data_IF_524210195158
#
_entry.id   IF_524210195158
#
_cell.length_a   1.000
_cell.length_b   1.000
_cell.length_c   1.000
_cell.angle_alpha   90.00
_cell.angle_beta   90.00
_cell.angle_gamma   90.00
#
_symmetry.space_group_name_H-M   'P 1'
#
loop_
_entity.id
_entity.type
_entity.pdbx_description
1 polymer ?
#
# COMPACT_ATOMS: atom_id res chain seq x y z
N UNK A 1 -5.17 1.37 42.99
CA UNK A 1 -5.54 2.52 41.84
C UNK A 1 -4.76 2.50 40.73
N UNK A 2 -3.63 1.87 40.77
CA UNK A 2 -2.67 1.84 39.53
C UNK A 2 -2.44 0.62 38.76
N UNK A 3 -3.22 -0.40 38.90
CA UNK A 3 -3.80 -1.40 38.03
C UNK A 3 -4.25 -0.32 36.65
N UNK A 4 -4.24 -1.13 35.32
CA UNK A 4 -4.99 -0.59 34.22
C UNK A 4 -6.65 -0.44 34.65
N UNK A 5 -7.42 0.52 33.74
CA UNK A 5 -8.97 0.62 34.27
C UNK A 5 -9.39 -0.28 32.93
N UNK A 6 -8.87 -0.48 31.77
CA UNK A 6 -9.40 -1.18 30.97
C UNK A 6 -8.15 -2.35 30.39
N UNK A 7 -8.42 -4.04 30.48
CA UNK A 7 -8.00 -4.93 29.82
C UNK A 7 -8.52 -5.60 28.45
N UNK A 8 -7.80 -5.35 27.38
CA UNK A 8 -8.05 -5.87 26.44
C UNK A 8 -7.20 -7.16 25.24
N UNK A 9 -8.08 -8.22 25.09
CA UNK A 9 -7.82 -9.22 24.42
C UNK A 9 -8.32 -9.35 22.96
N UNK A 10 -8.17 -8.56 22.27
CA UNK A 10 -8.87 -9.09 20.84
C UNK A 10 -8.29 -10.02 19.71
N UNK A 11 -8.99 -10.41 19.28
CA UNK A 11 -8.64 -11.09 17.62
C UNK A 11 -7.87 -12.68 18.24
N UNK A 12 -7.56 -12.79 19.49
CA UNK A 12 -7.22 -14.09 20.00
C UNK A 12 -7.56 -15.47 19.37
N UNK A 13 -6.93 -16.49 18.84
CA UNK A 13 -7.45 -17.68 18.28
C UNK A 13 -6.20 -19.21 19.25
N UNK A 14 -6.92 -19.99 19.19
CA UNK A 14 -5.45 -21.00 19.66
C UNK A 14 -5.31 -21.93 18.55
N UNK A 15 -3.63 -21.71 18.05
CA UNK A 15 -2.77 -21.77 16.86
C UNK A 15 -2.95 -22.78 16.00
N UNK A 16 -4.13 -23.71 16.18
CA UNK A 16 -4.83 -24.63 14.96
C UNK A 16 -5.86 -23.81 14.52
N UNK A 17 -6.39 -23.29 14.84
CA UNK A 17 -7.51 -22.72 14.31
C UNK A 17 -7.09 -21.22 14.18
N UNK A 18 -6.14 -20.40 13.76
CA UNK A 18 -5.76 -19.25 13.67
C UNK A 18 -5.28 -18.83 12.42
N UNK A 19 -6.63 -18.57 11.55
CA UNK A 19 -6.62 -18.57 10.17
C UNK A 19 -7.75 -17.60 9.71
N UNK A 20 -7.38 -17.43 8.78
CA UNK A 20 -8.67 -16.70 8.17
C UNK A 20 -10.24 -17.30 8.41
N UNK A 21 -10.35 -18.50 7.46
CA UNK A 21 -11.39 -19.28 7.45
C UNK A 21 -12.41 -19.23 8.56
N UNK A 22 -11.62 -19.69 9.76
CA UNK A 22 -12.49 -20.09 11.26
C UNK A 22 -12.39 -18.47 11.55
N UNK A 23 -11.94 -17.50 11.10
CA UNK A 23 -12.30 -16.15 11.96
C UNK A 23 -13.57 -15.46 11.32
N UNK A 24 -14.05 -15.72 10.10
CA UNK A 24 -14.55 -15.40 9.45
C UNK A 24 -15.98 -15.91 9.78
N UNK A 25 -15.89 -17.60 9.72
CA UNK A 25 -16.83 -18.33 10.56
C UNK A 25 -17.24 -17.89 11.92
N UNK A 26 -16.75 -17.53 12.71
CA UNK A 26 -16.41 -16.79 14.21
C UNK A 26 -17.59 -15.51 13.86
N UNK A 27 -17.27 -14.09 12.96
CA UNK A 27 -17.40 -13.30 13.02
C UNK A 27 -18.62 -13.22 12.58
N UNK A 28 -19.57 -13.70 11.51
CA UNK A 28 -20.75 -14.12 11.09
C UNK A 28 -21.68 -14.42 11.82
N UNK A 29 -20.93 -15.38 13.17
CA UNK A 29 -21.61 -15.59 14.19
C UNK A 29 -21.95 -14.43 15.18
N UNK A 30 -21.55 -13.32 15.02
CA UNK A 30 -21.06 -12.13 16.09
C UNK A 30 -20.38 -12.38 16.93
N UNK A 31 -19.45 -13.43 16.83
CA UNK A 31 -18.34 -13.71 18.46
C UNK A 31 -17.57 -13.42 17.76
N UNK A 32 -16.49 -12.41 16.97
CA UNK A 32 -15.56 -11.94 17.00
C UNK A 32 -15.63 -10.70 15.90
N UNK A 33 -13.99 -10.13 16.16
CA UNK A 33 -13.61 -8.54 15.42
C UNK A 33 -12.22 -8.77 15.65
N UNK A 34 -12.14 -7.80 14.49
CA UNK A 34 -10.34 -7.84 13.72
C UNK A 34 -9.73 -6.48 14.64
N UNK A 35 -9.25 -6.83 15.56
CA UNK A 35 -8.67 -5.79 16.29
C UNK A 35 -7.75 -4.74 15.98
N UNK A 36 -6.84 -5.60 14.68
CA UNK A 36 -6.16 -4.89 14.18
C UNK A 36 -4.62 -4.51 15.28
N UNK A 37 -4.14 -3.46 15.38
CA UNK A 37 -3.35 -2.95 16.28
C UNK A 37 -3.98 -2.14 17.36
N UNK A 38 -3.89 -0.59 16.44
CA UNK A 38 -4.51 0.48 17.42
C UNK A 38 -6.08 0.57 17.02
N UNK A 39 -7.00 0.35 16.64
CA UNK A 39 -7.98 0.09 16.01
C UNK A 39 -9.00 -0.42 17.22
N UNK A 40 -8.71 -1.76 17.32
CA UNK A 40 -9.37 -2.21 18.55
C UNK A 40 -8.85 -1.68 19.89
N UNK A 41 -7.82 -1.34 20.23
CA UNK A 41 -7.19 -0.72 21.49
C UNK A 41 -7.11 0.85 21.43
N UNK A 42 -8.28 1.40 20.64
CA UNK A 42 -8.72 3.05 20.27
C UNK A 42 -7.49 4.08 20.51
N UNK A 43 -6.14 3.82 20.21
CA UNK A 43 -5.65 4.89 20.42
C UNK A 43 -4.70 5.24 18.52
N UNK A 44 -5.66 4.91 17.61
CA UNK A 44 -5.38 4.95 15.87
C UNK A 44 -5.89 7.24 15.79
N UNK A 45 -4.66 7.49 15.50
CA UNK A 45 -4.52 8.58 15.21
C UNK A 45 -4.79 9.19 13.67
N UNK A 46 -5.16 8.12 12.85
CA UNK A 46 -5.43 8.44 11.67
C UNK A 46 -3.74 8.46 11.06
N UNK A 47 -3.68 8.76 9.76
CA UNK A 47 -2.34 8.42 8.67
C UNK A 47 -1.25 9.02 9.80
N UNK A 48 -1.04 10.02 10.60
CA UNK A 48 0.06 10.40 11.53
C UNK A 48 0.47 9.42 12.25
N UNK A 49 -0.40 8.38 12.75
CA UNK A 49 0.39 7.25 13.83
C UNK A 49 1.26 6.78 12.82
N UNK A 50 1.62 6.62 11.90
CA UNK A 50 2.81 5.38 11.43
C UNK A 50 3.40 6.70 10.02
N UNK A 51 3.60 7.69 9.96
CA UNK A 51 4.28 8.53 9.05
C UNK A 51 5.61 8.92 9.53
N UNK A 52 5.51 8.97 10.85
CA UNK A 52 7.40 8.85 11.43
C UNK A 52 8.13 7.66 11.17
N UNK A 53 7.31 6.66 11.31
CA UNK A 53 7.88 5.45 11.25
C UNK A 53 8.33 4.58 9.78
N UNK A 54 7.32 5.60 9.09
CA UNK A 54 6.95 4.97 7.07
C UNK A 54 8.34 5.99 7.08
N UNK A 55 8.29 7.71 7.48
CA UNK A 55 10.18 8.57 7.33
C UNK A 55 10.94 8.02 7.58
N UNK A 56 11.03 7.53 9.13
CA UNK A 56 12.61 6.90 9.17
C UNK A 56 12.82 5.49 8.52
N UNK A 57 11.88 4.86 8.14
CA UNK A 57 12.11 3.93 7.16
C UNK A 57 12.86 3.68 5.63
N UNK A 58 12.20 4.91 4.90
CA UNK A 58 13.12 5.77 3.89
C UNK A 58 14.17 6.56 4.12
N UNK A 59 14.20 7.33 5.34
CA UNK A 59 15.53 8.32 5.78
C UNK A 59 16.08 7.24 5.92
N UNK A 60 16.46 5.99 6.48
CA UNK A 60 17.27 5.04 6.46
C UNK A 60 17.93 4.13 5.32
N UNK A 61 16.69 3.83 4.56
CA UNK A 61 17.19 3.11 3.19
C UNK A 61 18.02 4.07 2.55
N UNK A 62 17.63 5.83 2.14
CA UNK A 62 17.95 6.69 2.07
C UNK A 62 20.04 6.35 2.64
N UNK A 63 20.05 6.29 3.84
CA UNK A 63 22.06 6.04 3.97
C UNK A 63 22.71 5.34 4.07
N UNK A 64 21.47 4.30 4.09
CA UNK A 64 22.19 3.22 3.78
C UNK A 64 22.66 2.41 1.86
N UNK A 65 21.57 3.17 0.79
CA UNK A 65 22.14 2.61 -0.59
C UNK A 65 22.10 4.66 -1.12
N UNK A 66 22.41 5.73 -0.71
CA UNK A 66 22.28 6.98 -1.47
C UNK A 66 23.31 7.67 -0.72
N UNK A 67 23.86 7.90 0.82
CA UNK A 67 24.41 8.30 1.59
C UNK A 67 23.82 9.46 2.10
N UNK A 68 22.40 8.87 2.89
CA UNK A 68 21.27 9.95 3.08
C UNK A 68 20.64 10.94 2.19
N UNK A 69 20.92 10.73 0.71
CA UNK A 69 20.45 12.35 0.21
C UNK A 69 19.69 11.16 -0.84
N UNK A 70 17.77 11.50 -1.15
CA UNK A 70 17.28 11.07 -1.94
C UNK A 70 17.35 12.21 -2.92
N UNK A 71 17.18 13.34 -2.62
CA UNK A 71 17.20 14.55 -3.51
C UNK A 71 17.30 13.52 -5.34
N UNK A 72 16.44 14.24 -5.95
CA UNK A 72 16.55 13.51 -7.21
C UNK A 72 15.94 12.05 -7.11
N UNK A 73 16.04 11.20 -6.13
CA UNK A 73 15.55 9.81 -5.92
C UNK A 73 14.04 9.70 -6.71
N UNK A 74 13.08 8.58 -6.72
CA UNK A 74 11.81 8.34 -6.70
C UNK A 74 11.59 6.66 -5.60
N UNK A 75 10.45 6.92 -5.43
CA UNK A 75 9.96 5.75 -4.68
C UNK A 75 8.97 5.15 -5.54
N UNK A 76 8.85 3.92 -6.14
CA UNK A 76 7.32 3.48 -6.54
C UNK A 76 6.69 2.59 -5.12
N UNK A 77 5.50 2.14 -5.12
CA UNK A 77 4.87 1.92 -3.46
C UNK A 77 3.22 1.52 -4.33
N UNK A 78 2.53 0.95 -3.70
CA UNK A 78 0.81 0.68 -3.69
C UNK A 78 0.07 0.99 -2.94
N UNK A 79 -1.20 1.48 -2.68
CA UNK A 79 -1.82 0.96 -1.26
C UNK A 79 -1.36 2.78 -0.52
N UNK A 80 -3.00 3.44 -1.18
CA UNK A 80 -3.62 4.51 -0.19
C UNK A 80 -4.56 4.45 0.69
N UNK A 81 -4.38 3.64 1.39
CA UNK A 81 -5.16 3.31 2.73
C UNK A 81 -5.43 3.80 4.17
N UNK A 82 -6.04 3.79 5.04
CA UNK A 82 -5.49 4.26 6.26
C UNK A 82 -4.04 5.14 6.78
N UNK A 83 -3.14 3.71 6.66
CA UNK A 83 -1.52 3.50 7.08
C UNK A 83 -0.87 3.77 5.42
N UNK A 84 -1.38 2.81 4.85
CA UNK A 84 -0.90 3.54 2.73
C UNK A 84 -0.76 4.59 2.98
N UNK A 85 -1.64 5.96 3.13
CA UNK A 85 -2.10 7.01 2.58
C UNK A 85 -0.94 7.95 3.56
N UNK A 86 -0.17 7.52 4.35
CA UNK A 86 1.32 7.95 4.94
C UNK A 86 2.51 7.97 3.89
N UNK A 87 2.09 6.96 3.48
CA UNK A 87 3.99 6.88 2.45
C UNK A 87 4.05 7.88 1.62
N UNK A 88 3.27 8.70 1.00
CA UNK A 88 3.79 9.67 0.13
C UNK A 88 4.21 11.40 0.81
N UNK A 89 3.58 11.31 1.53
CA UNK A 89 4.45 12.57 2.32
C UNK A 89 5.53 11.82 3.30
N UNK A 90 5.79 10.49 3.59
CA UNK A 90 6.67 10.53 4.70
C UNK A 90 7.87 10.20 3.41
N UNK A 91 7.82 9.79 1.88
CA UNK A 91 8.89 9.90 0.93
C UNK A 91 8.75 11.49 0.50
N UNK A 92 8.27 12.12 0.84
CA UNK A 92 8.39 13.63 0.62
C UNK A 92 9.15 14.11 1.56
N UNK A 93 8.70 13.99 2.94
CA UNK A 93 9.89 14.31 4.02
C UNK A 93 11.17 13.97 4.03
N UNK A 94 11.19 12.57 3.63
CA UNK A 94 12.76 11.84 3.35
C UNK A 94 13.51 12.82 2.18
N UNK A 95 12.88 13.55 1.49
CA UNK A 95 13.45 14.36 0.18
C UNK A 95 13.40 13.61 -1.33
N UNK A 96 12.34 12.49 -1.43
CA UNK A 96 12.31 11.41 -2.56
C UNK A 96 10.84 12.30 -3.34
N UNK A 97 10.88 11.91 -4.64
CA UNK A 97 9.80 11.77 -5.45
C UNK A 97 9.28 10.37 -4.89
N UNK A 98 7.55 10.22 -4.99
CA UNK A 98 7.02 8.98 -5.02
C UNK A 98 5.82 9.11 -6.09
N UNK A 99 5.59 7.73 -6.41
CA UNK A 99 4.45 7.20 -7.03
C UNK A 99 4.15 6.47 -6.75
N UNK A 100 2.39 6.30 -6.25
CA UNK A 100 1.72 6.24 -5.48
C UNK A 100 0.43 5.17 -5.77
N UNK A 101 0.70 3.44 -6.61
CA UNK A 101 -0.75 3.03 -7.40
C UNK A 101 -1.40 2.78 -6.48
N UNK A 102 -2.97 3.01 -6.60
CA UNK A 102 -4.21 3.18 -5.72
C UNK A 102 -4.93 2.93 -6.21
N UNK A 103 -6.46 2.01 -6.15
CA UNK A 103 -7.08 1.24 -7.07
C UNK A 103 -8.42 2.16 -6.88
N UNK A 104 -8.68 2.50 -6.24
CA UNK A 104 -9.43 3.66 -5.80
C UNK A 104 -9.53 4.63 -5.73
N UNK A 105 -10.72 5.72 -6.47
CA UNK A 105 -10.63 7.22 -6.83
C UNK A 105 -10.51 7.59 -5.12
N UNK A 106 -11.71 7.50 -4.68
CA UNK A 106 -12.17 8.07 -3.33
C UNK A 106 -10.45 8.00 -1.77
N UNK A 107 -10.23 7.16 -2.26
CA UNK A 107 -8.76 6.82 -1.59
C UNK A 107 -7.91 7.86 -1.90
N UNK A 108 -7.36 8.05 -3.12
CA UNK A 108 -6.53 9.20 -3.83
C UNK A 108 -6.97 10.55 -3.43
N UNK A 109 -8.52 10.94 -3.45
CA UNK A 109 -9.02 12.50 -3.13
C UNK A 109 -9.14 12.64 -1.34
N UNK A 110 -9.13 11.37 -1.01
CA UNK A 110 -8.82 11.75 0.41
C UNK A 110 -7.67 12.10 1.08
N UNK A 111 -6.45 11.44 -0.03
CA UNK A 111 -4.81 12.21 0.68
C UNK A 111 -4.60 13.50 -0.09
N UNK A 112 -5.48 13.52 -1.54
CA UNK A 112 -5.07 15.04 -1.89
C UNK A 112 -5.73 16.23 -1.09
N UNK A 113 -6.66 16.03 -0.49
CA UNK A 113 -7.24 16.57 0.38
C UNK A 113 -7.17 16.85 2.08
N UNK A 114 -6.53 15.76 2.08
CA UNK A 114 -5.69 15.57 3.67
C UNK A 114 -4.38 16.30 3.22
N UNK A 115 -3.50 16.48 2.44
CA UNK A 115 -2.25 17.20 1.88
C UNK A 115 -1.18 15.85 2.69
N UNK A 116 -1.78 14.44 2.28
CA UNK A 116 -1.08 13.49 2.36
C UNK A 116 0.10 13.10 0.87
N UNK A 117 -0.87 13.34 -0.39
CA UNK A 117 -0.52 13.39 -1.64
C UNK A 117 -0.52 14.96 -1.85
N UNK A 118 0.27 15.24 -3.03
CA UNK A 118 0.48 16.42 -3.97
C UNK A 118 0.36 16.39 -4.71
N UNK A 119 -0.33 14.87 -5.72
CA UNK A 119 -0.91 15.27 -7.19
C UNK A 119 -0.90 13.65 -7.49
N UNK A 120 -2.22 14.08 -8.66
CA UNK A 120 -2.50 12.78 -9.31
C UNK A 120 -2.25 12.55 -10.60
N UNK A 121 -1.47 11.72 -10.89
CA UNK A 121 -0.99 11.60 -12.56
C UNK A 121 -2.13 11.21 -13.42
N UNK A 122 -2.32 11.54 -14.79
CA UNK A 122 -3.51 10.98 -15.66
C UNK A 122 -3.39 9.65 -15.88
N UNK A 123 -1.87 9.08 -16.50
CA UNK A 123 -1.94 7.72 -16.98
C UNK A 123 -0.19 7.49 -16.33
N UNK A 124 0.38 6.80 -16.45
CA UNK A 124 1.30 5.94 -16.77
C UNK A 124 3.34 6.87 -17.18
N UNK A 125 2.38 7.63 -18.73
CA UNK A 125 2.98 8.05 -19.36
C UNK A 125 3.14 9.87 -18.37
N UNK A 126 2.16 10.42 -18.55
CA UNK A 126 1.73 11.48 -17.18
C UNK A 126 2.59 10.71 -16.33
N UNK A 127 2.73 10.42 -15.30
CA UNK A 127 3.40 9.48 -14.01
C UNK A 127 4.97 10.33 -14.58
N UNK A 128 5.46 9.22 -15.10
CA UNK A 128 6.82 9.39 -16.01
C UNK A 128 7.19 10.64 -15.35
N UNK A 129 6.38 11.25 -16.78
CA UNK A 129 6.71 13.07 -17.25
C UNK A 129 7.22 13.83 -15.59
N UNK A 130 5.92 13.62 -14.81
CA UNK A 130 5.97 14.59 -13.71
C UNK A 130 7.27 13.83 -12.59
N UNK A 131 7.78 12.19 -12.84
CA UNK A 131 8.86 11.78 -11.89
C UNK A 131 9.69 12.72 -12.40
N UNK A 132 10.28 12.48 -14.00
CA UNK A 132 11.69 12.48 -14.06
C UNK A 132 11.11 14.26 -14.26
N UNK A 133 10.57 15.28 -14.43
CA UNK A 133 10.55 16.65 -14.13
C UNK A 133 11.02 17.16 -12.47
N UNK A 134 10.25 16.05 -11.94
CA UNK A 134 10.63 16.84 -10.37
C UNK A 134 12.21 16.07 -10.15
N UNK A 135 12.52 15.19 -10.59
CA UNK A 135 13.84 14.31 -10.05
C UNK A 135 14.94 14.99 -10.64
N UNK A 136 14.55 15.92 -11.63
CA UNK A 136 15.80 16.73 -12.47
C UNK A 136 16.09 17.82 -11.89
N UNK A 137 14.83 18.22 -10.97
CA UNK A 137 14.65 19.24 -10.18
C UNK A 137 15.26 19.24 -8.51
N UNK A 138 15.53 18.01 -8.33
CA UNK A 138 15.67 17.57 -7.13
C UNK A 138 15.05 17.94 -6.00
N UNK A 139 13.73 18.06 -6.30
CA UNK A 139 12.05 18.39 -5.86
C UNK A 139 11.90 17.19 -5.06
N UNK A 140 11.24 17.12 -3.69
CA UNK A 140 10.25 15.86 -3.66
C UNK A 140 9.02 16.41 -3.65
N UNK A 141 8.07 15.26 -4.31
CA UNK A 141 6.72 15.25 -4.62
C UNK A 141 6.11 14.09 -4.56
N UNK A 142 4.96 14.06 -3.90
CA UNK A 142 4.27 12.64 -4.24
C UNK A 142 2.74 12.44 -5.10
N UNK A 143 3.17 11.57 -6.10
CA UNK A 143 2.02 11.44 -7.23
C UNK A 143 1.46 10.22 -6.89
N UNK A 144 0.19 10.36 -7.08
CA UNK A 144 -0.90 9.45 -7.19
C UNK A 144 -1.19 8.40 -8.52
N UNK A 145 -1.19 7.16 -8.62
CA UNK A 145 -1.74 6.97 -10.09
C UNK A 145 -3.22 6.08 -9.33
N UNK A 146 -3.96 5.94 -10.05
CA UNK A 146 -5.24 5.24 -10.37
C UNK A 146 -5.35 4.41 -11.19
N UNK A 147 -5.38 3.16 -10.30
CA UNK A 147 -4.92 1.56 -11.57
C UNK A 147 -4.54 0.59 -10.39
N UNK A 148 -4.25 -0.88 -10.77
CA UNK A 148 -4.23 -2.00 -9.98
C UNK A 148 -2.73 -2.23 -10.16
N UNK A 149 -2.05 -2.48 -9.00
CA UNK A 149 -0.42 -2.60 -8.53
C UNK A 149 0.07 -3.69 -9.55
N UNK A 150 -0.87 -4.96 -9.21
CA UNK A 150 -0.75 -6.06 -9.66
C UNK A 150 -0.73 -6.14 -11.65
N UNK A 151 -1.60 -4.90 -12.34
CA UNK A 151 -1.34 -4.65 -13.45
C UNK A 151 -0.08 -3.70 -13.86
N UNK A 152 0.30 -2.19 -13.35
CA UNK A 152 1.13 -1.37 -13.14
C UNK A 152 2.59 -1.42 -12.77
N UNK A 153 2.65 -2.58 -11.79
CA UNK A 153 3.98 -2.76 -11.56
C UNK A 153 4.65 -3.68 -12.36
N UNK A 154 3.96 -4.85 -12.93
CA UNK A 154 4.35 -5.19 -14.12
C UNK A 154 4.82 -4.66 -15.52
N UNK A 155 4.47 -3.66 -15.95
CA UNK A 155 4.44 -2.86 -17.12
C UNK A 155 5.34 -1.80 -16.73
N UNK A 156 5.76 -1.04 -15.60
CA UNK A 156 6.53 -0.55 -15.13
C UNK A 156 7.54 -1.51 -15.31
N UNK A 157 7.75 -2.94 -14.89
CA UNK A 157 9.38 -3.27 -15.13
C UNK A 157 9.06 -3.22 -16.83
N UNK A 158 8.32 -4.10 -17.77
CA UNK A 158 8.79 -3.84 -19.08
C UNK A 158 9.63 -2.73 -19.51
N UNK A 159 9.19 -1.35 -18.77
CA UNK A 159 9.08 -0.42 -19.59
C UNK A 159 10.69 -0.03 -19.15
N UNK A 160 10.95 -0.24 -18.15
CA UNK A 160 12.44 -0.28 -17.13
C UNK A 160 13.43 -1.05 -18.31
N UNK A 161 12.89 -2.56 -18.80
CA UNK A 161 13.82 -2.96 -19.52
C UNK A 161 14.13 -2.50 -20.62
N UNK A 162 13.23 -1.83 -20.90
CA UNK A 162 13.26 -0.97 -22.30
C UNK A 162 14.04 0.41 -22.83
N UNK A 163 14.54 0.59 -21.35
CA UNK A 163 15.30 1.92 -21.77
C UNK A 163 14.68 2.61 -20.49
N UNK A 164 13.34 2.74 -20.14
CA UNK A 164 12.65 3.19 -19.21
C UNK A 164 12.88 3.89 -18.12
N UNK A 165 12.40 4.57 -17.11
CA UNK A 165 12.62 5.25 -15.60
C UNK A 165 12.37 3.90 -15.19
N UNK A 166 13.36 3.59 -14.08
CA UNK A 166 13.82 2.31 -12.83
C UNK A 166 13.64 3.29 -11.57
N UNK A 167 12.80 2.46 -10.57
CA UNK A 167 12.66 2.96 -9.16
C UNK A 167 13.73 3.07 -9.01
N UNK A 168 14.24 3.77 -7.75
CA UNK A 168 15.38 3.81 -6.64
C UNK A 168 15.09 3.28 -5.67
N UNK A 169 13.76 3.23 -5.17
CA UNK A 169 12.92 2.09 -3.88
C UNK A 169 12.17 1.68 -4.27
N UNK A 170 11.79 0.15 -4.19
CA UNK A 170 10.20 -0.13 -4.47
C UNK A 170 9.78 -1.02 -2.94
N UNK A 171 8.69 -0.68 -2.68
CA UNK A 171 7.74 -1.33 -2.01
C UNK A 171 6.48 -1.65 -1.68
N UNK A 172 5.54 -2.30 -0.72
CA UNK A 172 4.05 -2.26 -0.84
C UNK A 172 3.61 -1.93 0.47
N UNK A 173 2.46 -1.45 -0.04
CA UNK A 173 1.09 -1.42 1.39
C UNK A 173 0.25 -1.84 1.21
N UNK A 174 -0.36 -2.21 -0.47
CA UNK A 174 -1.37 -2.81 -0.41
C UNK A 174 -2.17 -3.63 1.23
N UNK A 175 -3.77 -3.73 0.93
CA UNK A 175 -3.98 -4.56 2.71
C UNK A 175 -3.85 -6.79 1.79
N UNK A 176 -2.44 -7.00 1.60
CA UNK A 176 -2.51 -8.18 1.50
C UNK A 176 -2.45 -8.75 2.16
N UNK A 177 -2.26 -8.81 3.68
CA UNK A 177 -2.84 -9.51 4.90
C UNK A 177 -4.17 -9.91 4.84
N UNK A 178 -5.03 -9.54 4.10
CA UNK A 178 -6.44 -9.51 3.68
C UNK A 178 -6.98 -9.81 2.67
N UNK A 179 -6.70 -10.97 1.93
CA UNK A 179 -7.07 -11.37 0.32
C UNK A 179 -8.59 -11.12 -0.05
N UNK A 180 -9.99 -11.05 0.69
CA UNK A 180 -11.17 -10.85 0.45
C UNK A 180 -11.03 -9.53 0.61
N UNK A 181 -10.78 -8.71 1.54
CA UNK A 181 -11.10 -7.18 1.77
C UNK A 181 -10.08 -6.05 1.49
N UNK A 182 -9.00 -6.34 1.18
CA UNK A 182 -7.59 -5.61 1.15
C UNK A 182 -6.71 -5.72 -0.03
N UNK A 183 -7.13 -6.72 -1.07
CA UNK A 183 -6.56 -6.81 -2.17
C UNK A 183 -7.65 -6.86 -3.12
N UNK A 184 -7.61 -5.61 -4.48
CA UNK A 184 -8.22 -6.15 -5.63
C UNK A 184 -7.59 -7.12 -6.64
N UNK A 185 -8.23 -8.02 -6.86
CA UNK A 185 -7.39 -8.86 -8.01
C UNK A 185 -7.42 -8.04 -9.65
N UNK A 186 -6.33 -8.48 -10.16
CA UNK A 186 -5.63 -8.04 -11.53
C UNK A 186 -7.41 -8.26 -12.91
N UNK A 187 -7.50 -7.33 -12.86
CA UNK A 187 -8.91 -7.49 -14.09
C UNK A 187 -10.11 -7.22 -13.71
N UNK A 188 -10.34 -7.24 -11.96
CA UNK A 188 -11.22 -6.72 -11.63
C UNK A 188 -12.06 -5.54 -11.54
N UNK A 189 -12.74 -4.57 -11.80
CA UNK A 189 -13.31 -3.27 -11.06
C UNK A 189 -13.62 -3.51 -9.81
N UNK A 190 -13.34 -1.88 -8.94
CA UNK A 190 -13.52 -1.94 -7.43
C UNK A 190 -15.01 -2.17 -7.31
N UNK A 191 -16.45 -1.96 -8.20
CA UNK A 191 -17.57 -2.72 -8.08
C UNK A 191 -17.55 -4.13 -7.80
N UNK A 192 -17.37 -4.72 -8.98
CA UNK A 192 -16.73 -6.12 -8.86
C UNK A 192 -16.24 -6.81 -7.61
N UNK A 193 -15.03 -6.19 -7.05
CA UNK A 193 -14.56 -6.94 -6.01
C UNK A 193 -15.77 -6.31 -5.15
N UNK A 194 -15.95 -5.12 -4.89
CA UNK A 194 -16.93 -4.82 -3.51
C UNK A 194 -18.28 -5.98 -3.60
N UNK A 195 -18.73 -6.23 -4.89
CA UNK A 195 -19.48 -7.09 -4.56
C UNK A 195 -19.76 -8.53 -4.46
N UNK A 196 -18.29 -9.06 -4.71
CA UNK A 196 -17.83 -10.00 -3.98
C UNK A 196 -17.33 -9.91 -2.63
N UNK A 197 -17.08 -9.37 -1.95
CA UNK A 197 -16.81 -9.02 -0.51
C UNK A 197 -17.68 -9.58 0.18
N UNK A 198 -19.50 -8.68 -0.25
CA UNK A 198 -20.90 -9.02 0.72
C UNK A 198 -21.29 -10.68 0.25
N UNK A 199 -20.40 -11.31 -0.60
CA UNK A 199 -20.96 -12.62 -1.12
C UNK A 199 -19.72 -14.11 -0.73
N UNK A 200 -20.19 -14.49 0.36
CA UNK A 200 -19.35 -15.70 0.78
C UNK A 200 -19.06 -16.80 0.08
N UNK A 201 -20.25 -17.02 -1.03
CA UNK A 201 -19.86 -17.65 -2.16
C UNK A 201 -18.84 -17.89 -2.90
N UNK A 202 -18.45 -16.32 -3.11
CA UNK A 202 -17.66 -15.59 -3.94
C UNK A 202 -16.05 -15.72 -3.05
N UNK A 203 -15.99 -15.80 -2.14
CA UNK A 203 -14.89 -15.71 -0.82
C UNK A 203 -13.53 -16.56 -1.35
N UNK A 204 -13.80 -17.84 -1.72
CA UNK A 204 -13.13 -18.60 -2.63
C UNK A 204 -12.47 -18.05 -3.48
N UNK A 205 -13.30 -17.80 -4.63
CA UNK A 205 -12.62 -17.14 -6.20
C UNK A 205 -12.10 -15.90 -6.11
N UNK A 206 -12.22 -14.70 -4.81
CA UNK A 206 -12.02 -13.81 -4.84
C UNK A 206 -10.35 -13.96 -4.12
N UNK A 207 -10.25 -14.70 -3.31
CA UNK A 207 -9.15 -15.32 -2.35
C UNK A 207 -8.04 -15.86 -3.34
N UNK A 208 -8.14 -16.95 -3.83
CA UNK A 208 -7.53 -17.18 -5.20
C UNK A 208 -6.93 -16.21 -6.20
N UNK A 209 -7.81 -15.57 -6.52
CA UNK A 209 -7.35 -14.40 -8.00
C UNK A 209 -6.44 -13.44 -7.16
N UNK A 210 -7.04 -12.75 -5.92
CA UNK A 210 -6.13 -12.11 -5.11
C UNK A 210 -4.56 -12.86 -4.87
N UNK A 211 -4.62 -13.36 -4.76
CA UNK A 211 -3.42 -14.53 -4.10
C UNK A 211 -2.43 -14.60 -5.65
N UNK A 212 -3.03 -14.95 -6.69
CA UNK A 212 -2.47 -14.74 -7.91
C UNK A 212 -1.92 -13.65 -8.10
N UNK A 213 -3.04 -12.61 -8.41
CA UNK A 213 -2.10 -11.34 -8.10
C UNK A 213 -1.35 -10.68 -7.42
N UNK A 214 -1.49 -11.03 -6.29
CA UNK A 214 -0.05 -11.08 -5.58
C UNK A 214 0.98 -11.12 -6.06
N UNK A 215 0.90 -12.50 -6.52
CA UNK A 215 2.53 -13.34 -6.66
C UNK A 215 2.93 -12.31 -8.40
N UNK A 216 2.43 -12.36 -8.90
CA UNK A 216 2.75 -11.07 -10.06
C UNK A 216 3.08 -10.03 -9.60
N UNK A 217 2.50 -8.98 -8.94
CA UNK A 217 3.09 -7.84 -8.06
C UNK A 217 4.69 -8.09 -7.28
N UNK A 218 4.18 -9.19 -6.49
CA UNK A 218 5.38 -9.80 -6.24
C UNK A 218 6.69 -9.77 -6.94
N UNK A 219 6.38 -10.86 -7.87
CA UNK A 219 7.56 -11.27 -9.33
C UNK A 219 7.89 -9.58 -9.80
N UNK A 220 6.97 -8.86 -10.10
CA UNK A 220 7.71 -7.48 -10.18
C UNK A 220 8.14 -6.59 -9.65
N UNK A 221 8.41 -7.17 -8.17
CA UNK A 221 8.94 -6.43 -7.18
C UNK A 221 10.63 -6.95 -7.53
N UNK A 222 10.47 -8.80 -7.41
CA UNK A 222 11.62 -9.50 -7.30
C UNK A 222 12.63 -8.69 -8.91
N UNK A 223 11.69 -8.75 -10.16
CA UNK A 223 12.46 -8.15 -11.28
C UNK A 223 13.04 -6.82 -11.04
N UNK A 224 12.42 -5.49 -10.31
CA UNK A 224 13.15 -4.60 -10.02
C UNK A 224 14.28 -4.59 -9.09
N UNK A 225 14.39 -5.30 -7.90
CA UNK A 225 15.44 -5.90 -7.36
C UNK A 225 16.77 -6.38 -8.43
N UNK A 226 16.20 -7.43 -9.21
CA UNK A 226 17.07 -8.10 -10.26
C UNK A 226 18.22 -6.90 -11.18
N UNK A 227 17.65 -5.60 -11.02
CA UNK A 227 17.82 -4.54 -11.64
C UNK A 227 19.07 -3.69 -10.67
N UNK A 228 18.92 -4.14 -9.66
CA UNK A 228 19.82 -2.99 -8.54
C UNK A 228 19.13 -2.04 -8.47
#
# INVERSE_FOLDING_TARGET
PDAPRVLIANSNLVPKWANWEHFNELDRKGLFMYGQMTAGSWIYIGSQGIVQGTYETFAEAGRQHYDGKLAGKWILTAGLGGMGGAQPLAATLAGAVSLNIECQQSSIDFRLRTRYLDKQAKDIDDAFNLIRHHCERGEAVSIGLLGNAAEILPELVKRARAGGLKPDLVTDQTSAHDLVNGYLPMGWTVEQWRAAQRDPSQHARLTDEAAKSCAVHVQAMLDFQAMG
#
